data_IF_319423344483
#
_entry.id   IF_319423344483
#
_cell.length_a   1.000
_cell.length_b   1.000
_cell.length_c   1.000
_cell.angle_alpha   90.00
_cell.angle_beta   90.00
_cell.angle_gamma   90.00
#
_symmetry.space_group_name_H-M   'P 1'
#
loop_
_entity.id
_entity.type
_entity.pdbx_description
1 polymer ?
#
# COMPACT_ATOMS: atom_id res chain seq x y z
N UNK A 1 5.94 6.34 -11.50
CA UNK A 1 6.47 5.99 -10.10
C UNK A 1 6.29 4.48 -10.12
N UNK A 2 6.94 3.54 -9.82
CA UNK A 2 6.72 2.14 -9.73
C UNK A 2 6.73 1.58 -8.65
N UNK A 3 6.21 1.00 -7.98
CA UNK A 3 6.60 0.72 -6.20
C UNK A 3 6.43 -1.14 -6.88
N UNK A 4 7.91 -0.94 -7.05
CA UNK A 4 8.84 -2.68 -6.48
C UNK A 4 8.45 -3.35 -6.17
N UNK A 5 8.63 -2.87 -4.96
CA UNK A 5 8.25 -3.54 -3.29
C UNK A 5 8.07 -2.77 -2.27
N UNK A 6 6.80 -3.17 -1.65
CA UNK A 6 6.83 -2.56 -0.45
C UNK A 6 7.92 -2.35 0.75
N UNK A 7 8.09 -1.19 1.12
CA UNK A 7 8.90 -1.00 1.92
C UNK A 7 9.09 -0.23 3.27
N UNK A 8 9.53 0.32 4.37
CA UNK A 8 8.91 0.50 5.44
C UNK A 8 10.11 2.15 5.08
N UNK A 9 9.89 3.08 4.82
CA UNK A 9 10.55 4.47 4.60
C UNK A 9 10.84 4.82 6.16
N UNK A 10 9.89 4.69 7.56
CA UNK A 10 10.42 4.93 7.99
C UNK A 10 9.27 4.50 9.82
N UNK A 11 10.03 4.75 10.62
CA UNK A 11 9.24 3.97 12.01
C UNK A 11 9.17 2.65 11.88
N UNK A 12 8.28 2.18 13.07
CA UNK A 12 8.93 0.68 13.52
C UNK A 12 7.55 -0.11 13.66
N UNK A 13 7.85 -1.17 12.70
CA UNK A 13 6.19 -2.21 13.07
C UNK A 13 7.33 -3.45 13.49
N UNK A 14 6.63 -4.12 14.46
CA UNK A 14 7.16 -5.33 14.74
C UNK A 14 6.95 -6.71 13.65
N UNK A 15 7.66 -7.65 13.70
CA UNK A 15 7.78 -8.46 12.62
C UNK A 15 6.63 -9.13 12.07
N UNK A 16 5.54 -9.46 12.95
CA UNK A 16 4.45 -9.91 12.15
C UNK A 16 3.42 -9.27 11.58
N UNK A 17 3.49 -7.36 11.89
CA UNK A 17 2.70 -6.34 11.45
C UNK A 17 3.41 -5.86 10.05
N UNK A 18 4.42 -6.08 10.23
CA UNK A 18 5.60 -5.81 8.74
C UNK A 18 4.90 -6.75 7.62
N UNK A 19 5.33 -8.02 8.19
CA UNK A 19 4.41 -9.05 7.33
C UNK A 19 3.05 -8.74 6.62
N UNK A 20 2.20 -8.42 7.64
CA UNK A 20 0.97 -8.69 6.96
C UNK A 20 0.82 -7.15 6.05
N UNK A 21 1.57 -6.24 6.50
CA UNK A 21 1.08 -5.48 5.70
C UNK A 21 2.00 -5.06 4.20
N UNK A 22 3.14 -5.85 4.22
CA UNK A 22 3.55 -6.33 3.13
C UNK A 22 2.85 -7.57 2.06
N UNK A 23 2.57 -8.08 2.33
CA UNK A 23 1.91 -8.95 2.00
C UNK A 23 0.15 -8.25 0.97
N UNK A 24 -0.41 -7.52 2.27
CA UNK A 24 -1.39 -6.54 1.24
C UNK A 24 -1.35 -5.96 0.76
N UNK A 25 0.05 -5.00 0.99
CA UNK A 25 0.65 -3.99 -0.25
C UNK A 25 0.87 -4.95 -1.91
N UNK A 26 1.34 -6.25 -1.28
CA UNK A 26 1.73 -7.00 -2.70
C UNK A 26 0.57 -7.79 -3.56
N UNK A 27 -0.27 -8.15 -2.72
CA UNK A 27 -1.38 -7.97 -2.93
C UNK A 27 -2.55 -7.00 -4.04
N UNK A 28 -2.37 -5.98 -3.25
CA UNK A 28 -3.59 -4.67 -3.77
C UNK A 28 -1.98 -4.00 -4.74
N UNK A 29 -1.22 -4.25 -5.13
CA UNK A 29 -0.51 -3.26 -5.34
C UNK A 29 -0.72 -2.37 -6.64
N UNK A 30 -1.51 -2.69 -7.42
CA UNK A 30 -2.00 -1.90 -8.49
C UNK A 30 -2.97 -1.02 -8.10
N UNK A 31 -4.28 -1.51 -7.00
CA UNK A 31 -4.85 -0.81 -6.60
C UNK A 31 -4.32 0.67 -5.90
N UNK A 32 -2.99 0.21 -5.38
CA UNK A 32 -2.41 1.20 -4.41
C UNK A 32 -1.56 2.23 -5.67
N UNK A 33 -1.33 2.04 -6.65
CA UNK A 33 -0.93 2.61 -7.45
C UNK A 33 -1.97 3.41 -8.19
N UNK A 34 -3.03 3.28 -8.13
CA UNK A 34 -4.04 3.81 -9.26
C UNK A 34 -4.48 4.95 -7.92
N UNK A 35 -4.76 4.49 -6.61
CA UNK A 35 -5.00 5.57 -5.41
C UNK A 35 -3.96 6.48 -5.42
N UNK A 36 -2.90 6.03 -5.43
CA UNK A 36 -1.51 7.63 -5.45
C UNK A 36 -1.97 8.17 -6.43
N UNK A 37 -2.42 7.78 -7.86
CA UNK A 37 -2.79 8.69 -8.99
C UNK A 37 -3.65 9.41 -8.66
N UNK A 38 -4.71 9.33 -7.88
CA UNK A 38 -5.53 9.83 -7.39
C UNK A 38 -5.49 10.48 -6.49
N UNK A 39 -4.94 10.30 -5.35
CA UNK A 39 -4.26 11.46 -4.19
C UNK A 39 -3.18 12.64 -4.86
N UNK A 40 -2.72 12.45 -5.76
CA UNK A 40 -1.84 13.29 -6.63
C UNK A 40 -3.13 14.48 -7.06
N UNK A 41 -3.70 13.72 -7.55
CA UNK A 41 -4.69 14.88 -8.16
C UNK A 41 -6.01 15.26 -7.36
N UNK A 42 -6.11 15.27 -5.31
CA UNK A 42 -6.70 15.33 -4.60
C UNK A 42 -8.03 15.09 -5.35
N UNK A 43 -8.19 14.02 -6.04
CA UNK A 43 -9.50 12.86 -6.31
C UNK A 43 -9.81 12.18 -5.08
N UNK A 44 -11.51 12.03 -4.90
CA UNK A 44 -11.56 10.93 -3.95
C UNK A 44 -10.54 9.35 -4.11
N UNK A 45 -10.25 8.73 -3.08
CA UNK A 45 -9.74 7.59 -3.13
C UNK A 45 -10.70 6.94 -3.53
N UNK A 46 -9.86 5.61 -3.41
CA UNK A 46 -10.76 4.08 -4.15
C UNK A 46 -10.99 3.13 -2.03
N UNK A 47 -11.58 2.85 -1.80
CA UNK A 47 -11.64 1.59 -0.59
C UNK A 47 -10.77 -0.06 -0.93
N UNK A 48 -9.59 -0.19 -0.61
CA UNK A 48 -9.00 -1.03 -0.95
C UNK A 48 -9.35 -1.92 0.52
N UNK A 49 -9.69 -3.23 0.12
CA UNK A 49 -10.02 -4.43 0.58
C UNK A 49 -8.73 -5.02 1.99
N UNK A 50 -8.83 -5.22 2.78
CA UNK A 50 -8.49 -5.38 3.93
C UNK A 50 -7.51 -6.59 3.55
N UNK A 51 -6.93 -7.56 4.10
CA UNK A 51 -6.27 -8.97 4.29
C UNK A 51 -6.92 -9.56 5.02
N UNK A 52 -7.30 -10.86 4.47
CA UNK A 52 -8.26 -11.80 5.14
C UNK A 52 -7.99 -12.55 6.52
#
# INVERSE_FOLDING_TARGET
>A
MVIETPVMVEGYLPPRALGLVTEWATLHREELLEDWALAEKRAPLKKIKPLE
#
